data_IF_666904841443
#
_entry.id   IF_666904841443
#
_cell.length_a   1.000
_cell.length_b   1.000
_cell.length_c   1.000
_cell.angle_alpha   90.00
_cell.angle_beta   90.00
_cell.angle_gamma   90.00
#
_symmetry.space_group_name_H-M   'P 1'
#
loop_
_entity.id
_entity.type
_entity.pdbx_description
1 polymer ?
#
# COMPACT_ATOMS: atom_id res chain seq x y z
N UNK A 1 0.82 -20.80 -28.52
CA UNK A 1 2.49 -21.60 -28.73
C UNK A 1 2.87 -22.01 -27.16
N UNK A 2 3.12 -23.24 -26.43
CA UNK A 2 3.30 -23.21 -25.20
C UNK A 2 4.82 -23.30 -24.71
N UNK A 3 5.71 -23.09 -24.17
CA UNK A 3 6.51 -23.48 -23.95
C UNK A 3 6.73 -24.38 -22.44
N UNK A 4 7.04 -25.37 -22.62
CA UNK A 4 7.18 -26.82 -21.20
C UNK A 4 8.80 -27.22 -21.13
N UNK A 5 9.59 -27.10 -19.72
CA UNK A 5 9.91 -28.38 -19.74
C UNK A 5 10.04 -29.14 -18.51
N UNK A 6 10.48 -30.13 -18.14
CA UNK A 6 10.33 -31.24 -17.34
C UNK A 6 11.59 -30.73 -15.80
N UNK A 7 12.86 -30.16 -16.29
CA UNK A 7 13.74 -29.19 -15.44
C UNK A 7 13.85 -27.90 -14.94
N UNK A 8 14.29 -27.25 -16.11
CA UNK A 8 14.51 -26.01 -16.49
C UNK A 8 14.41 -25.13 -17.68
N UNK A 9 13.75 -23.84 -17.57
CA UNK A 9 13.46 -22.98 -18.53
C UNK A 9 14.43 -21.64 -18.02
N UNK A 10 15.21 -21.74 -18.57
CA UNK A 10 16.50 -20.09 -18.84
C UNK A 10 16.16 -19.46 -20.33
N UNK A 11 15.94 -18.10 -19.63
CA UNK A 11 15.23 -17.14 -20.78
C UNK A 11 16.54 -15.99 -20.50
N UNK A 12 17.86 -15.80 -21.58
CA UNK A 12 18.90 -14.92 -20.97
C UNK A 12 18.86 -14.12 -22.19
N UNK A 13 19.23 -12.78 -22.46
CA UNK A 13 19.77 -11.79 -23.32
C UNK A 13 21.28 -11.69 -23.03
N UNK A 14 21.90 -12.05 -23.67
CA UNK A 14 23.45 -11.67 -23.77
C UNK A 14 23.89 -10.06 -24.31
N UNK A 15 23.06 -9.21 -24.91
CA UNK A 15 23.63 -8.12 -25.51
C UNK A 15 22.78 -7.08 -25.40
N UNK A 16 21.15 -7.06 -24.98
CA UNK A 16 19.86 -6.22 -24.90
C UNK A 16 19.09 -6.75 -23.63
N UNK A 17 18.15 -6.90 -24.26
CA UNK A 17 17.13 -7.27 -23.33
C UNK A 17 15.80 -8.48 -23.67
N UNK A 18 14.77 -8.52 -22.50
CA UNK A 18 13.83 -9.56 -22.66
C UNK A 18 12.62 -8.78 -22.65
N UNK A 19 11.63 -8.73 -23.40
CA UNK A 19 10.00 -7.96 -23.61
C UNK A 19 9.33 -9.18 -23.07
N UNK A 20 8.56 -8.99 -22.28
CA UNK A 20 7.25 -9.69 -21.95
C UNK A 20 6.15 -8.31 -21.75
N UNK A 21 4.95 -8.85 -22.90
CA UNK A 21 3.82 -8.04 -23.11
C UNK A 21 2.90 -8.59 -23.57
N UNK A 22 1.76 -8.66 -22.55
CA UNK A 22 0.81 -9.01 -22.78
C UNK A 22 -0.70 -8.76 -22.72
N UNK A 23 -1.52 -9.01 -23.35
CA UNK A 23 -3.00 -7.82 -23.30
C UNK A 23 -3.47 -7.76 -22.46
N UNK A 24 -3.70 -8.94 -21.43
CA UNK A 24 -4.62 -9.68 -20.55
C UNK A 24 -3.76 -9.39 -19.17
N UNK A 25 -3.06 -10.09 -18.90
CA UNK A 25 -2.45 -10.48 -17.68
C UNK A 25 -1.00 -11.22 -17.89
N UNK A 26 0.41 -10.26 -17.08
CA UNK A 26 1.47 -11.44 -16.97
C UNK A 26 1.14 -11.99 -15.50
N UNK A 27 1.39 -13.19 -15.52
CA UNK A 27 1.24 -14.24 -14.39
C UNK A 27 2.99 -15.03 -14.31
N UNK A 28 3.55 -14.33 -13.20
CA UNK A 28 4.90 -15.79 -12.76
C UNK A 28 3.92 -16.04 -11.12
N UNK A 29 4.09 -17.10 -11.35
CA UNK A 29 4.02 -18.10 -9.86
C UNK A 29 5.06 -19.07 -9.46
N UNK A 30 5.22 -19.41 -8.25
CA UNK A 30 5.90 -20.22 -7.62
C UNK A 30 5.97 -20.88 -6.21
N UNK A 31 5.50 -21.38 -6.02
CA UNK A 31 5.69 -21.92 -4.27
C UNK A 31 4.21 -21.45 -3.52
N UNK A 32 3.04 -20.93 -4.28
CA UNK A 32 2.10 -20.14 -4.09
C UNK A 32 2.12 -18.68 -3.83
N UNK A 33 3.36 -18.36 -4.10
CA UNK A 33 3.82 -16.63 -4.19
C UNK A 33 3.24 -16.51 -5.88
N UNK A 34 3.17 -15.37 -6.14
CA UNK A 34 2.87 -14.81 -7.42
C UNK A 34 2.97 -13.61 -7.77
N UNK A 35 3.58 -12.83 -8.64
CA UNK A 35 3.93 -11.71 -9.66
C UNK A 35 2.77 -11.02 -10.42
N UNK A 36 1.64 -10.77 -10.27
CA UNK A 36 0.54 -10.19 -11.40
C UNK A 36 0.27 -9.05 -11.66
N UNK A 37 0.87 -9.07 -13.23
CA UNK A 37 0.95 -7.56 -13.65
C UNK A 37 -0.98 -7.39 -14.34
N UNK A 38 -1.75 -6.64 -14.03
CA UNK A 38 -3.16 -6.64 -14.98
C UNK A 38 -3.79 -5.73 -14.37
N UNK A 39 -3.98 -4.72 -15.46
CA UNK A 39 -4.85 -3.14 -15.37
C UNK A 39 -4.26 -2.71 -15.05
N UNK A 40 -2.74 -2.21 -15.59
CA UNK A 40 -1.90 -1.24 -14.94
C UNK A 40 -1.83 -1.59 -13.50
N UNK A 41 -2.36 -1.90 -12.56
CA UNK A 41 -1.75 -2.33 -11.36
C UNK A 41 -0.99 -3.87 -11.49
N UNK A 42 0.27 -3.62 -10.44
CA UNK A 42 1.34 -5.06 -9.84
C UNK A 42 0.46 -5.23 -8.62
N UNK A 43 0.57 -6.82 -8.59
CA UNK A 43 -0.13 -7.24 -7.19
C UNK A 43 1.16 -8.49 -7.34
N UNK A 44 2.46 -8.25 -5.55
CA UNK A 44 2.92 -9.18 -5.29
C UNK A 44 2.39 -9.27 -4.05
N UNK A 45 2.06 -10.98 -4.29
CA UNK A 45 1.48 -12.19 -3.04
C UNK A 45 2.93 -12.95 -3.09
N UNK A 46 2.93 -13.68 -1.52
CA UNK A 46 4.19 -14.20 -1.23
C UNK A 46 3.23 -14.75 0.21
N UNK A 47 3.18 -16.18 0.69
CA UNK A 47 2.87 -16.81 1.71
C UNK A 47 3.80 -16.76 2.65
N UNK A 48 5.14 -16.36 2.58
CA UNK A 48 6.39 -15.87 3.07
C UNK A 48 6.71 -14.89 3.08
N UNK A 49 8.12 -14.56 3.67
CA UNK A 49 8.50 -13.28 3.51
C UNK A 49 8.53 -12.38 2.12
N UNK A 50 8.49 -11.36 1.85
CA UNK A 50 8.79 -10.37 0.66
C UNK A 50 10.24 -9.45 0.97
N UNK A 51 11.07 -9.70 0.70
CA UNK A 51 12.01 -9.14 0.99
C UNK A 51 12.40 -8.53 -0.08
N UNK A 52 12.24 -7.13 -0.22
CA UNK A 52 12.48 -5.82 -0.92
C UNK A 52 13.99 -5.31 -0.86
N UNK A 53 14.91 -5.77 -1.32
CA UNK A 53 16.21 -4.95 -1.46
C UNK A 53 16.36 -3.43 -2.02
N UNK A 54 16.15 -2.57 -1.65
CA UNK A 54 16.19 -1.08 -2.35
C UNK A 54 16.94 -0.06 -1.61
N UNK A 55 18.02 0.66 -2.17
CA UNK A 55 18.62 1.88 -1.96
C UNK A 55 18.10 2.78 -1.01
N UNK A 56 16.62 2.74 -1.09
CA UNK A 56 16.04 4.04 -0.59
C UNK A 56 14.40 3.42 -0.35
N UNK A 57 14.32 3.31 0.06
CA UNK A 57 12.79 3.09 0.78
C UNK A 57 11.98 4.58 0.61
N UNK A 58 11.26 5.12 -0.45
CA UNK A 58 10.53 6.04 -0.77
C UNK A 58 8.97 5.88 -0.19
N UNK A 59 8.51 5.43 1.17
CA UNK A 59 7.55 5.14 2.01
C UNK A 59 6.92 6.89 2.07
N UNK A 60 6.42 6.78 1.33
CA UNK A 60 5.77 8.16 1.04
C UNK A 60 4.71 7.66 2.65
N UNK A 61 4.99 7.58 3.80
CA UNK A 61 3.84 7.43 4.85
C UNK A 61 2.89 8.12 4.58
N UNK A 62 1.63 7.89 5.25
CA UNK A 62 0.12 8.60 5.01
C UNK A 62 0.65 10.01 5.25
N UNK A 63 0.08 10.81 4.43
CA UNK A 63 0.14 12.40 4.67
C UNK A 63 -0.30 13.00 5.79
N UNK A 64 0.38 12.73 6.90
CA UNK A 64 -0.04 13.59 8.16
C UNK A 64 -0.61 15.17 7.44
N UNK A 65 -1.79 14.72 7.41
CA UNK A 65 -2.56 16.58 7.44
C UNK A 65 -2.60 16.91 8.41
N UNK A 66 -1.80 18.30 8.77
CA UNK A 66 -2.02 18.94 10.19
C UNK A 66 -3.84 19.47 10.06
N UNK A 67 -4.13 18.70 11.05
CA UNK A 67 -5.84 19.54 11.00
C UNK A 67 -5.27 20.64 12.14
N UNK A 68 -5.06 21.86 11.57
CA UNK A 68 -5.21 22.94 12.60
C UNK A 68 -6.37 22.64 13.86
N UNK A 69 -5.98 21.96 15.01
CA UNK A 69 -6.26 22.27 16.14
C UNK A 69 -7.45 23.46 15.96
N UNK A 70 -8.66 23.63 16.47
CA UNK A 70 -9.18 24.69 16.67
C UNK A 70 -9.15 25.80 17.40
N UNK A 71 -7.87 27.01 18.00
CA UNK A 71 -7.52 27.61 18.92
C UNK A 71 -8.63 27.86 19.85
N UNK A 72 -8.57 27.17 21.02
CA UNK A 72 -10.04 27.70 21.85
C UNK A 72 -9.58 28.77 22.18
N UNK A 73 -10.24 29.61 22.30
CA UNK A 73 -10.19 31.29 22.77
C UNK A 73 -9.84 31.61 24.49
N UNK A 74 -8.53 31.83 25.09
CA UNK A 74 -8.41 31.77 26.24
C UNK A 74 -9.28 33.09 26.50
N UNK A 75 -10.61 32.34 26.85
CA UNK A 75 -11.17 33.39 27.82
C UNK A 75 -11.68 32.27 28.39
N UNK A 76 -12.18 32.41 30.00
CA UNK A 76 -12.62 32.02 30.88
C UNK A 76 -13.86 30.94 30.37
N UNK A 77 -13.65 29.81 29.99
CA UNK A 77 -14.80 29.14 29.54
C UNK A 77 -15.38 28.75 31.33
N UNK A 78 -16.94 28.62 30.97
CA UNK A 78 -17.11 28.80 32.09
C UNK A 78 -17.35 26.92 32.41
N UNK A 79 -17.58 26.68 34.21
CA UNK A 79 -16.98 25.34 34.20
C UNK A 79 -18.33 24.56 33.83
N UNK A 80 -19.28 25.08 33.88
CA UNK A 80 -20.54 24.36 32.76
C UNK A 80 -19.99 23.90 31.89
N UNK A 81 -19.28 25.21 30.34
CA UNK A 81 -18.99 24.52 29.27
C UNK A 81 -18.26 23.93 28.76
N UNK A 82 -17.38 23.61 30.01
CA UNK A 82 -15.86 22.82 30.00
C UNK A 82 -16.47 21.14 29.91
N UNK A 83 -17.54 21.02 30.77
CA UNK A 83 -18.10 19.78 30.81
C UNK A 83 -19.31 19.53 29.82
N UNK A 84 -19.65 20.55 28.80
CA UNK A 84 -20.50 20.00 28.38
C UNK A 84 -19.75 19.58 27.05
N UNK A 85 -18.70 20.16 26.29
CA UNK A 85 -17.83 19.99 25.68
C UNK A 85 -17.06 18.67 25.74
N UNK A 86 -16.75 18.28 26.75
CA UNK A 86 -16.14 17.06 26.44
C UNK A 86 -17.05 15.81 26.27
N UNK A 87 -18.62 16.04 27.07
CA UNK A 87 -19.55 15.15 26.84
C UNK A 87 -19.93 15.35 25.13
N UNK A 88 -20.28 16.30 24.30
CA UNK A 88 -20.10 16.68 22.81
C UNK A 88 -18.79 15.90 22.06
N UNK A 89 -17.86 16.19 22.44
CA UNK A 89 -16.48 15.30 22.07
C UNK A 89 -16.84 13.79 21.77
N UNK A 90 -17.32 12.99 22.77
CA UNK A 90 -17.75 11.36 22.78
C UNK A 90 -18.33 11.56 21.57
N UNK A 91 -19.30 11.84 20.76
CA UNK A 91 -20.62 12.00 20.01
C UNK A 91 -20.17 11.78 18.59
N UNK A 92 -18.87 12.20 18.15
CA UNK A 92 -17.94 12.00 17.18
C UNK A 92 -17.59 10.97 16.59
N UNK A 93 -17.19 9.82 17.88
CA UNK A 93 -16.36 8.81 17.78
C UNK A 93 -17.08 7.60 17.10
N UNK A 94 -19.06 7.82 17.10
CA UNK A 94 -19.97 6.79 16.81
C UNK A 94 -21.09 7.16 15.69
N UNK A 95 -20.33 8.13 15.35
CA UNK A 95 -21.00 8.40 13.70
C UNK A 95 -19.85 7.80 12.39
N UNK A 96 -18.79 6.69 12.95
CA UNK A 96 -17.67 6.81 11.58
C UNK A 96 -17.61 5.30 11.84
#
# INVERSE_FOLDING_TARGET
MELVADKTLQIISTTDKVIAAAEKEIMLTSGGAYIKITGGNIFLHAPGMIEHKAATHPHSGPASTSFSMPSFIRAPICIECSKTAAEHAASILEAL
#
